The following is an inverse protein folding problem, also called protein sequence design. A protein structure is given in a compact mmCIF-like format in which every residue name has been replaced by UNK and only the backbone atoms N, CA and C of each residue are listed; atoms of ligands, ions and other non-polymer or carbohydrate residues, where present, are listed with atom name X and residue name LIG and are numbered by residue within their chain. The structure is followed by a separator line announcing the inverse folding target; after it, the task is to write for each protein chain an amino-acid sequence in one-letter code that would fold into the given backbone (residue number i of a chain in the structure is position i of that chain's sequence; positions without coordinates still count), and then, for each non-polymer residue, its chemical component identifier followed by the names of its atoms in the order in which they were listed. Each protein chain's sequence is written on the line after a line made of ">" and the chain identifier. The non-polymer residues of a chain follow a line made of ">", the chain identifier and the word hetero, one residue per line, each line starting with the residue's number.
data_IF_793777282732
#
_entry.id   IF_793777282732
#
_cell.length_a   1.000
_cell.length_b   1.000
_cell.length_c   1.000
_cell.angle_alpha   90.00
_cell.angle_beta   90.00
_cell.angle_gamma   90.00
#
_symmetry.space_group_name_H-M   'P 1'
#
loop_
_entity.id
_entity.type
_entity.pdbx_description
1 polymer ?
#
# COMPACT_ATOMS: atom_id res chain seq x y z
N UNK A 1 16.75 66.57 -31.11
CA UNK A 1 15.71 66.52 -32.66
C UNK A 1 15.76 65.43 -32.51
N UNK A 2 14.29 65.09 -33.12
CA UNK A 2 13.63 63.87 -33.72
C UNK A 2 14.74 63.31 -34.91
N UNK A 3 14.47 62.14 -35.40
CA UNK A 3 14.33 61.44 -36.32
C UNK A 3 13.18 60.39 -36.47
N UNK A 4 11.95 60.36 -36.89
CA UNK A 4 10.95 59.57 -37.17
C UNK A 4 11.20 58.68 -38.23
N UNK A 5 9.65 57.87 -38.15
CA UNK A 5 9.84 57.09 -38.94
C UNK A 5 9.62 55.48 -40.14
N UNK A 6 9.15 54.72 -40.36
CA UNK A 6 8.09 54.02 -40.47
C UNK A 6 7.67 52.89 -40.22
N UNK A 7 6.95 51.94 -39.51
CA UNK A 7 6.40 51.25 -39.44
C UNK A 7 6.02 50.83 -41.48
N UNK A 8 6.80 49.35 -41.60
CA UNK A 8 5.70 48.64 -43.20
C UNK A 8 5.21 47.19 -42.22
N UNK A 9 4.24 47.01 -42.62
CA UNK A 9 3.55 45.68 -42.29
C UNK A 9 3.78 44.77 -43.67
N UNK A 10 3.86 43.31 -42.55
CA UNK A 10 3.59 41.91 -43.65
C UNK A 10 2.45 41.25 -42.48
N UNK A 11 1.37 41.39 -42.93
CA UNK A 11 -0.08 40.20 -41.75
C UNK A 11 0.90 38.96 -41.91
N UNK A 12 0.25 37.82 -40.67
CA UNK A 12 0.75 36.95 -40.41
C UNK A 12 0.40 35.98 -41.54
N UNK A 13 1.12 35.17 -42.22
CA UNK A 13 0.48 34.33 -42.81
C UNK A 13 -0.12 32.74 -41.68
N UNK A 14 -1.52 32.09 -42.32
CA UNK A 14 -2.34 31.22 -41.74
C UNK A 14 -1.74 30.28 -41.83
N UNK A 15 -1.62 29.21 -40.90
CA UNK A 15 -1.42 27.91 -40.53
C UNK A 15 -1.81 26.87 -41.67
N UNK A 16 -1.18 26.13 -42.46
CA UNK A 16 -1.85 25.25 -43.47
C UNK A 16 -2.63 24.26 -42.41
N UNK A 17 -4.06 24.18 -43.11
CA UNK A 17 -5.19 23.60 -42.96
C UNK A 17 -5.61 22.14 -43.77
N UNK A 18 -5.22 20.54 -43.70
CA UNK A 18 -5.29 19.83 -44.97
C UNK A 18 -5.22 18.18 -43.80
N UNK A 19 -6.47 18.06 -43.93
CA UNK A 19 -6.43 16.23 -43.53
C UNK A 19 -5.66 15.88 -42.78
N UNK A 20 -6.16 15.46 -41.41
CA UNK A 20 -7.46 14.16 -41.53
C UNK A 20 -6.11 12.87 -41.39
N UNK A 21 -5.64 12.13 -40.49
CA UNK A 21 -5.58 10.84 -39.61
C UNK A 21 -7.01 10.99 -38.67
N UNK A 22 -7.92 10.88 -39.12
CA UNK A 22 -8.98 9.99 -37.94
C UNK A 22 -8.36 8.81 -37.16
N UNK A 23 -8.05 9.26 -36.20
CA UNK A 23 -7.59 8.14 -35.28
C UNK A 23 -9.06 7.42 -34.62
N UNK A 24 -9.83 7.06 -35.02
CA UNK A 24 -11.17 5.90 -34.54
C UNK A 24 -9.91 5.33 -33.71
N UNK A 25 -10.14 5.02 -32.28
CA UNK A 25 -10.37 3.97 -31.33
C UNK A 25 -10.73 4.50 -29.96
N UNK A 26 -11.30 5.01 -29.67
CA UNK A 26 -11.47 4.62 -28.23
C UNK A 26 -11.73 3.12 -28.20
N UNK A 27 -10.51 2.27 -27.44
CA UNK A 27 -10.67 0.93 -27.23
C UNK A 27 -10.53 1.39 -25.64
N UNK A 28 -11.59 2.07 -24.91
CA UNK A 28 -11.61 1.21 -23.36
C UNK A 28 -10.99 0.37 -23.19
N UNK A 29 -9.18 0.65 -22.42
CA UNK A 29 -8.61 0.01 -21.38
C UNK A 29 -9.22 -0.33 -20.38
N UNK A 30 -10.44 -0.45 -19.80
CA UNK A 30 -10.82 -1.46 -19.11
C UNK A 30 -10.02 -1.64 -17.99
N UNK A 31 -10.14 -1.07 -17.08
CA UNK A 31 -9.59 -1.89 -15.06
C UNK A 31 -9.19 -2.76 -15.59
N UNK A 32 -7.86 -2.78 -15.31
CA UNK A 32 -6.49 -3.86 -14.85
C UNK A 32 -5.77 -2.85 -14.37
N UNK A 33 -6.13 -1.98 -13.32
CA UNK A 33 -5.62 -1.81 -11.70
C UNK A 33 -6.59 -2.73 -11.11
N UNK A 34 -6.79 -3.64 -11.34
CA UNK A 34 -6.74 -5.05 -10.33
C UNK A 34 -5.56 -5.61 -10.19
N UNK A 35 -4.53 -5.01 -9.89
CA UNK A 35 -3.18 -6.09 -9.09
C UNK A 35 -3.46 -7.63 -9.30
N UNK A 36 -3.15 -7.73 -10.31
CA UNK A 36 -1.97 -9.75 -10.65
C UNK A 36 -1.76 -9.96 -9.05
N UNK A 37 -1.17 -9.14 -8.48
CA UNK A 37 -0.54 -9.09 -7.02
C UNK A 37 -1.95 -9.33 -5.86
N UNK A 38 -3.18 -8.92 -5.77
CA UNK A 38 -4.04 -9.12 -5.26
C UNK A 38 -4.82 -10.38 -5.60
N UNK A 39 -4.76 -11.23 -7.43
CA UNK A 39 -5.10 -12.22 -7.32
C UNK A 39 -4.29 -13.84 -6.97
N UNK A 40 -2.94 -13.26 -6.78
CA UNK A 40 -2.15 -14.08 -5.90
C UNK A 40 -2.31 -14.19 -4.37
N UNK A 41 -2.45 -12.95 -4.11
CA UNK A 41 -2.96 -13.28 -2.57
C UNK A 41 -3.56 -13.86 -1.97
N UNK A 42 -4.95 -14.01 -2.80
CA UNK A 42 -6.04 -14.54 -2.08
C UNK A 42 -6.42 -16.07 -2.27
N UNK A 43 -4.99 -16.86 -2.61
CA UNK A 43 -4.79 -18.25 -2.47
C UNK A 43 -4.21 -18.77 -1.61
N UNK A 44 -3.78 -17.81 -0.72
CA UNK A 44 -2.82 -18.43 0.32
C UNK A 44 -3.02 -17.52 1.74
N UNK A 45 -3.97 -17.46 2.15
CA UNK A 45 -3.81 -16.97 3.43
C UNK A 45 -2.86 -17.43 4.76
N UNK A 46 -2.05 -16.89 4.93
CA UNK A 46 -0.80 -16.92 6.23
C UNK A 46 -1.66 -17.12 7.33
N UNK A 47 -2.39 -15.95 7.56
CA UNK A 47 -2.44 -15.79 8.92
C UNK A 47 -3.72 -16.68 9.27
N UNK A 48 -3.71 -17.47 10.19
CA UNK A 48 -4.42 -18.85 10.31
C UNK A 48 -5.57 -18.74 12.07
N UNK A 49 -4.56 -18.04 12.72
CA UNK A 49 -5.58 -17.76 14.25
C UNK A 49 -5.41 -16.30 14.69
N UNK A 50 -6.37 -15.36 14.55
CA UNK A 50 -6.33 -14.37 15.24
C UNK A 50 -6.31 -14.45 16.91
N UNK A 51 -5.80 -13.72 17.87
CA UNK A 51 -5.32 -13.43 19.11
C UNK A 51 -6.60 -12.93 19.80
N UNK A 52 -7.25 -12.17 19.27
CA UNK A 52 -8.57 -11.20 19.65
C UNK A 52 -9.36 -10.60 18.20
N UNK A 53 -10.85 -10.70 18.55
CA UNK A 53 -11.66 -10.04 17.69
C UNK A 53 -11.12 -8.92 17.24
N UNK A 54 -11.03 -7.99 18.18
CA UNK A 54 -10.38 -6.37 17.38
C UNK A 54 -9.04 -6.29 16.73
N UNK A 55 -8.40 -7.13 16.43
CA UNK A 55 -7.33 -7.22 15.81
C UNK A 55 -7.67 -7.78 14.15
N UNK A 56 -8.46 -9.05 14.14
CA UNK A 56 -9.75 -9.73 12.61
C UNK A 56 -10.32 -7.97 12.40
N UNK A 57 -11.02 -7.21 13.07
CA UNK A 57 -11.79 -6.44 12.64
C UNK A 57 -10.57 -5.34 11.74
N UNK A 58 -9.74 -4.84 12.67
CA UNK A 58 -8.75 -4.09 11.73
C UNK A 58 -8.62 -4.62 10.52
N UNK A 59 -8.28 -5.73 10.21
CA UNK A 59 -7.59 -6.36 8.58
C UNK A 59 -8.49 -6.36 7.94
N UNK A 60 -10.45 -6.85 8.69
CA UNK A 60 -11.27 -6.69 7.51
C UNK A 60 -11.69 -5.18 7.23
N UNK A 61 -10.70 -3.75 7.75
CA UNK A 61 -11.14 -2.27 7.91
C UNK A 61 -11.34 -1.62 8.54
N UNK A 62 -12.23 -2.27 9.60
CA UNK A 62 -13.21 -1.67 10.61
C UNK A 62 -12.40 -0.81 11.40
N UNK A 63 -13.39 0.08 12.52
CA UNK A 63 -12.23 1.28 13.41
C UNK A 63 -12.43 0.28 14.91
N UNK A 64 -11.41 0.33 15.34
CA UNK A 64 -11.41 -0.27 16.49
C UNK A 64 -10.66 0.37 17.51
N UNK A 65 -10.98 0.38 19.34
CA UNK A 65 -10.07 1.17 20.21
C UNK A 65 -8.95 0.58 20.53
N UNK A 66 -8.70 -0.29 19.98
CA UNK A 66 -7.23 -1.28 20.54
C UNK A 66 -6.01 -0.32 19.74
N UNK A 67 -6.15 0.75 18.35
CA UNK A 67 -5.45 1.22 18.10
C UNK A 67 -5.88 2.78 17.41
N UNK A 68 -5.10 3.62 17.61
CA UNK A 68 -5.78 4.66 17.53
C UNK A 68 -5.72 5.20 15.73
N UNK A 69 -6.71 6.12 15.50
CA UNK A 69 -7.39 6.34 14.42
C UNK A 69 -6.87 6.64 12.98
N UNK A 70 -5.42 7.27 13.70
CA UNK A 70 -4.72 8.10 12.49
C UNK A 70 -3.46 6.55 12.62
N UNK A 71 -3.70 5.79 13.32
CA UNK A 71 -2.36 4.35 12.90
C UNK A 71 -3.41 3.58 11.96
N UNK A 72 -5.05 3.37 12.07
CA UNK A 72 -5.64 2.35 11.82
C UNK A 72 -5.50 2.13 10.42
N UNK A 73 -4.96 2.48 9.23
CA UNK A 73 -4.95 2.51 7.82
C UNK A 73 -3.14 1.82 7.73
N UNK A 74 -2.36 2.28 8.68
CA UNK A 74 -0.98 1.66 8.91
C UNK A 74 -1.01 0.23 9.69
N UNK A 75 -2.14 -0.37 10.37
CA UNK A 75 -2.09 -0.97 10.94
C UNK A 75 -2.78 -2.33 9.83
N UNK A 76 -4.21 -1.91 9.22
CA UNK A 76 -4.43 -3.13 8.38
C UNK A 76 -3.79 -3.14 7.45
N UNK A 77 -2.60 -2.14 6.79
CA UNK A 77 -2.11 -2.40 5.63
C UNK A 77 -0.55 -3.44 6.03
N UNK A 78 -0.39 -3.33 7.42
CA UNK A 78 0.86 -4.08 7.83
C UNK A 78 -0.22 -5.85 7.70
N UNK A 79 -1.11 -5.76 8.63
CA UNK A 79 -1.47 -7.06 8.38
C UNK A 79 -1.98 -7.57 7.38
N UNK A 80 -2.89 -6.71 6.22
CA UNK A 80 -2.80 -7.39 4.87
C UNK A 80 -1.08 -8.02 4.61
N UNK A 81 -0.60 -7.47 4.50
CA UNK A 81 0.85 -7.36 3.64
C UNK A 81 1.53 -8.97 4.50
N UNK A 82 1.18 -8.70 6.73
CA UNK A 82 1.48 -10.23 6.74
C UNK A 82 0.82 -11.47 5.91
N UNK A 83 -0.53 -11.45 5.86
CA UNK A 83 -1.51 -12.32 4.87
C UNK A 83 -0.58 -12.51 3.90
N UNK A 84 -0.10 -11.77 3.06
CA UNK A 84 -0.11 -11.91 2.11
C UNK A 84 1.61 -12.32 1.11
N UNK A 85 2.44 -12.69 2.30
CA UNK A 85 3.43 -12.91 2.25
C UNK A 85 3.79 -14.67 2.43
N UNK A 86 5.31 -14.80 1.61
CA UNK A 86 5.56 -16.67 1.22
C UNK A 86 6.00 -17.31 2.07
N UNK A 87 7.34 -16.04 2.34
CA UNK A 87 8.39 -16.46 3.20
C UNK A 87 8.17 -15.07 4.47
N UNK A 88 9.01 -15.46 6.21
CA UNK A 88 9.20 -14.48 6.31
C UNK A 88 10.06 -13.27 6.39
N UNK A 89 11.45 -13.80 5.62
CA UNK A 89 12.35 -12.41 5.03
C UNK A 89 11.23 -11.41 4.08
N UNK A 90 10.14 -11.93 3.42
CA UNK A 90 9.52 -10.94 2.53
C UNK A 90 8.60 -9.43 3.57
N UNK A 91 8.59 -9.52 4.63
CA UNK A 91 8.56 -9.16 5.57
C UNK A 91 9.42 -7.47 5.79
N UNK A 92 11.08 -7.99 5.63
CA UNK A 92 11.54 -6.75 5.60
C UNK A 92 11.87 -5.84 5.02
N UNK A 93 11.08 -5.99 3.21
CA UNK A 93 10.98 -5.42 2.31
C UNK A 93 9.62 -4.61 2.42
N UNK A 94 9.58 -2.93 2.66
CA UNK A 94 10.72 -2.35 2.40
C UNK A 94 11.84 -2.01 3.99
N UNK A 95 12.96 -1.08 3.62
CA UNK A 95 13.76 -1.19 4.78
C UNK A 95 13.40 -0.56 6.17
N UNK A 96 12.07 -0.14 6.20
CA UNK A 96 11.31 0.74 7.22
C UNK A 96 10.59 -0.06 7.84
N UNK A 97 10.36 -1.48 7.51
CA UNK A 97 9.91 -2.46 8.53
C UNK A 97 11.09 -2.65 9.43
N UNK A 98 10.96 -2.45 10.54
CA UNK A 98 12.10 -3.51 11.91
C UNK A 98 10.91 -5.06 11.98
N UNK A 99 11.25 -5.68 11.46
CA UNK A 99 10.74 -6.78 12.06
C UNK A 99 11.82 -7.37 13.04
N UNK A 100 11.21 -7.66 14.45
CA UNK A 100 12.35 -7.97 15.61
C UNK A 100 11.61 -9.09 16.11
N UNK A 101 12.51 -10.49 16.38
CA UNK A 101 12.39 -11.71 17.00
C UNK A 101 12.20 -10.97 18.74
N UNK A 102 11.18 -11.35 19.27
CA UNK A 102 11.24 -11.28 20.63
C UNK A 102 12.19 -12.22 21.31
N UNK A 103 12.81 -11.88 22.11
CA UNK A 103 13.81 -12.74 22.47
C UNK A 103 13.18 -14.06 23.57
N UNK A 104 12.26 -13.64 24.32
CA UNK A 104 11.71 -14.76 25.19
C UNK A 104 10.77 -15.53 24.54
N UNK A 105 10.50 -15.78 23.19
CA UNK A 105 9.63 -16.94 23.01
C UNK A 105 10.55 -17.14 21.47
N UNK A 106 10.36 -18.09 21.64
CA UNK A 106 11.39 -18.67 20.82
C UNK A 106 11.10 -18.65 19.14
N UNK A 107 9.78 -18.71 19.03
CA UNK A 107 8.63 -17.94 17.23
C UNK A 107 8.45 -17.30 17.71
N UNK A 108 7.92 -15.94 18.42
CA UNK A 108 7.56 -15.20 18.31
C UNK A 108 7.91 -13.61 17.62
N UNK A 109 7.29 -13.03 16.93
CA UNK A 109 7.65 -12.05 16.29
C UNK A 109 6.71 -10.54 15.92
N UNK A 110 7.08 -9.44 15.73
CA UNK A 110 6.48 -8.41 16.10
C UNK A 110 6.63 -7.57 14.48
N UNK A 111 6.08 -6.78 14.49
CA UNK A 111 6.20 -5.68 13.18
C UNK A 111 5.65 -4.39 13.94
N UNK A 112 6.75 -3.05 13.74
CA UNK A 112 6.29 -2.30 14.14
C UNK A 112 5.45 -1.24 13.41
N UNK A 113 4.21 -0.56 14.35
CA UNK A 113 3.73 0.27 13.13
C UNK A 113 4.20 1.59 14.08
N UNK A 114 4.42 2.15 14.92
CA UNK A 114 5.07 3.12 15.31
C UNK A 114 5.99 3.11 16.75
N UNK A 115 6.15 4.08 17.77
CA UNK A 115 7.23 3.83 18.63
C UNK A 115 6.43 2.77 19.78
N UNK A 116 4.51 2.91 20.01
CA UNK A 116 4.24 2.26 21.03
C UNK A 116 3.01 0.82 20.48
N UNK A 117 2.72 0.93 19.15
CA UNK A 117 2.22 0.37 18.76
C UNK A 117 3.22 -0.87 17.58
N UNK A 118 2.55 -2.97 18.01
CA UNK A 118 2.78 -3.70 17.38
C UNK A 118 1.89 -4.59 16.83
N UNK A 119 1.98 -5.29 15.53
CA UNK A 119 1.78 -6.64 15.05
C UNK A 119 2.75 -7.61 16.25
N UNK A 120 1.90 -8.59 16.46
CA UNK A 120 2.52 -9.55 17.14
C UNK A 120 1.67 -10.76 16.70
N UNK A 121 2.91 -11.94 16.69
CA UNK A 121 2.25 -13.40 15.85
C UNK A 121 3.63 -13.93 16.58
N UNK A 122 2.83 -15.74 16.22
CA UNK A 122 3.90 -17.09 16.20
C UNK A 122 3.56 -17.25 14.89
N UNK A 123 5.38 -17.30 14.55
CA UNK A 123 5.67 -17.83 12.89
C UNK A 123 6.23 -19.65 13.36
N UNK A 124 5.04 -20.30 12.61
CA UNK A 124 5.10 -21.56 12.53
C UNK A 124 4.64 -21.97 11.19
N UNK A 125 5.62 -23.02 10.33
CA UNK A 125 5.55 -23.84 9.62
C UNK A 125 4.85 -22.89 8.08
N UNK A 126 5.54 -21.48 8.17
CA UNK A 126 5.09 -20.67 6.70
C UNK A 126 3.61 -20.05 7.22
N UNK A 127 3.19 -20.52 8.13
CA UNK A 127 1.69 -19.83 9.12
C UNK A 127 1.83 -18.58 10.23
N UNK A 128 0.99 -17.84 10.28
CA UNK A 128 1.55 -16.90 11.62
C UNK A 128 -0.20 -17.16 12.09
N UNK A 129 0.14 -17.21 13.62
CA UNK A 129 -0.72 -17.72 14.77
C UNK A 129 -0.52 -16.81 15.66
N UNK A 130 -1.54 -16.65 16.44
CA UNK A 130 -1.92 -15.42 17.55
C UNK A 130 -1.78 -14.38 17.22
N UNK A 131 -2.11 -14.05 16.35
CA UNK A 131 -2.19 -12.29 15.28
C UNK A 131 -2.88 -11.65 16.44
N UNK A 132 -2.39 -10.69 16.97
CA UNK A 132 -2.36 -9.45 17.82
C UNK A 132 -2.24 -8.06 17.63
N UNK A 133 -2.70 -7.13 17.32
CA UNK A 133 -2.35 -5.45 16.46
C UNK A 133 -2.96 -4.81 18.00
N UNK A 134 -1.70 -4.12 18.68
CA UNK A 134 -2.37 -3.31 19.81
C UNK A 134 -1.06 -2.25 20.07
N UNK A 135 -1.26 -2.35 21.83
CA UNK A 135 -0.30 -1.17 22.57
C UNK A 135 0.94 -2.24 23.19
N UNK A 136 1.90 -2.29 22.72
CA UNK A 136 2.68 -2.79 23.26
C UNK A 136 3.50 -2.53 24.67
N UNK A 137 3.62 -1.27 24.84
CA UNK A 137 3.87 -0.92 26.04
C UNK A 137 3.12 -0.99 27.19
N UNK A 138 1.83 -1.27 27.42
CA UNK A 138 0.61 -1.78 28.51
C UNK A 138 0.89 -2.91 29.01
#
# INVERSE_FOLDING_TARGET
>A
MPSNRPYGGSQPTPPPTGMVHFCPLAASSLLITLDVCSYVLNNHSVIKVWRDKATQRIFDGYYTRSIPKNLHRKAERQLRRLNAITALADIRVPPSNRLEKLKSHKNRWSIRINQQYRITFDWINGNAYEVWAGDYHK
#
